data_IF_499914980943
#
_entry.id   IF_499914980943
#
_cell.length_a   1.000
_cell.length_b   1.000
_cell.length_c   1.000
_cell.angle_alpha   90.00
_cell.angle_beta   90.00
_cell.angle_gamma   90.00
#
_symmetry.space_group_name_H-M   'P 1'
#
loop_
_entity.id
_entity.type
_entity.pdbx_description
1 polymer ?
#
# COMPACT_ATOMS: atom_id res chain seq x y z
N UNK A 1 -34.38 -9.36 -12.81
CA UNK A 1 -34.90 -7.43 -12.63
C UNK A 1 -34.23 -7.92 -11.05
N UNK A 2 -34.89 -8.19 -9.89
CA UNK A 2 -34.79 -7.50 -8.46
C UNK A 2 -33.32 -8.23 -8.08
N UNK A 3 -33.13 -9.40 -8.31
CA UNK A 3 -31.76 -9.89 -7.63
C UNK A 3 -30.43 -9.66 -8.38
N UNK A 4 -30.97 -9.29 -9.70
CA UNK A 4 -29.53 -8.70 -10.46
C UNK A 4 -28.82 -7.16 -9.59
N UNK A 5 -30.32 -6.65 -9.52
CA UNK A 5 -30.09 -4.96 -9.21
C UNK A 5 -29.26 -5.17 -7.63
N UNK A 6 -30.37 -5.58 -7.00
CA UNK A 6 -29.55 -6.05 -5.58
C UNK A 6 -28.01 -6.70 -5.35
N UNK A 7 -27.52 -7.66 -6.41
CA UNK A 7 -25.88 -8.09 -6.57
C UNK A 7 -25.13 -6.81 -7.25
N UNK A 8 -25.30 -6.21 -7.81
CA UNK A 8 -24.97 -4.71 -8.00
C UNK A 8 -24.59 -4.10 -6.77
N UNK A 9 -26.25 -3.64 -6.15
CA UNK A 9 -25.82 -2.86 -4.80
C UNK A 9 -24.55 -3.35 -3.71
N UNK A 10 -24.87 -4.86 -3.57
CA UNK A 10 -24.03 -5.73 -2.56
C UNK A 10 -22.60 -5.26 -2.99
N UNK A 11 -22.33 -5.34 -4.67
CA UNK A 11 -21.18 -5.07 -5.11
C UNK A 11 -20.68 -3.74 -4.88
N UNK A 12 -21.31 -2.91 -5.10
CA UNK A 12 -20.99 -1.27 -4.66
C UNK A 12 -20.59 -1.20 -3.39
N UNK A 13 -21.37 -1.84 -2.54
CA UNK A 13 -21.73 -1.58 -1.28
C UNK A 13 -20.20 -1.98 -0.48
N UNK A 14 -19.79 -3.25 -1.00
CA UNK A 14 -18.32 -4.42 -0.61
C UNK A 14 -17.17 -2.93 -1.05
N UNK A 15 -17.34 -2.41 -2.36
CA UNK A 15 -16.32 -1.70 -3.07
C UNK A 15 -16.26 -0.27 -1.87
N UNK A 16 -17.17 0.12 -1.93
CA UNK A 16 -17.04 1.30 -0.86
C UNK A 16 -16.80 0.85 1.05
N UNK A 17 -17.44 -0.20 1.35
CA UNK A 17 -16.71 -0.44 2.43
C UNK A 17 -15.00 -0.54 2.31
N UNK A 18 -14.63 -1.54 1.48
CA UNK A 18 -13.29 -1.54 0.44
C UNK A 18 -12.25 -0.24 1.04
N UNK A 19 -13.18 0.91 0.44
CA UNK A 19 -12.48 1.91 0.42
C UNK A 19 -12.35 2.69 1.56
N UNK A 20 -13.48 2.61 2.29
CA UNK A 20 -13.43 3.00 3.75
C UNK A 20 -11.99 2.72 4.34
N UNK A 21 -11.84 0.95 4.56
CA UNK A 21 -10.80 0.22 5.16
C UNK A 21 -9.38 0.84 4.36
N UNK A 22 -9.48 0.98 3.16
CA UNK A 22 -7.84 1.81 2.37
C UNK A 22 -7.65 3.19 2.77
N UNK A 23 -8.80 4.08 2.96
CA UNK A 23 -8.75 5.55 3.53
C UNK A 23 -8.19 5.51 4.95
N UNK A 24 -9.13 4.67 5.72
CA UNK A 24 -8.92 5.13 7.04
C UNK A 24 -7.75 4.17 7.89
N UNK A 25 -7.20 3.40 6.75
CA UNK A 25 -5.99 2.65 7.74
C UNK A 25 -4.54 3.60 7.54
N UNK A 26 -4.28 4.03 6.48
CA UNK A 26 -2.93 5.25 6.18
C UNK A 26 -3.50 6.46 6.94
N UNK A 27 -4.81 6.71 7.03
CA UNK A 27 -4.74 7.92 7.42
C UNK A 27 -4.78 7.67 9.33
N UNK A 28 -5.08 6.63 9.75
CA UNK A 28 -4.92 6.32 11.21
C UNK A 28 -4.28 6.04 11.61
N UNK A 29 -2.62 6.11 11.20
CA UNK A 29 -1.53 6.14 11.95
C UNK A 29 -1.07 4.46 11.28
N UNK A 30 -1.44 3.94 10.10
CA UNK A 30 -1.23 2.83 9.76
C UNK A 30 -2.14 1.37 10.34
N UNK A 31 -3.49 2.00 11.10
CA UNK A 31 -3.83 1.21 12.44
C UNK A 31 -3.42 0.41 12.96
N UNK A 32 -1.91 0.45 13.99
CA UNK A 32 -1.36 -0.38 14.59
C UNK A 32 -1.97 -0.15 15.79
N UNK A 33 -2.65 0.51 16.39
CA UNK A 33 -3.26 0.85 17.90
C UNK A 33 -4.25 -0.16 17.39
N UNK A 34 -5.08 -0.95 18.63
CA UNK A 34 -6.26 -1.45 18.42
C UNK A 34 -7.55 -0.72 18.20
N UNK A 35 -7.41 0.53 18.96
CA UNK A 35 -8.63 1.60 18.46
C UNK A 35 -8.84 2.01 17.20
N UNK A 36 -7.81 1.89 16.38
CA UNK A 36 -7.82 2.72 15.13
C UNK A 36 -8.25 1.25 14.20
N UNK A 37 -7.83 0.18 14.52
CA UNK A 37 -8.22 -1.08 13.98
C UNK A 37 -9.41 -1.66 14.00
N UNK A 38 -10.52 -1.42 15.26
CA UNK A 38 -11.41 -1.62 15.41
C UNK A 38 -12.59 -1.63 14.52
N UNK A 39 -12.35 -0.02 13.48
CA UNK A 39 -12.89 0.83 12.57
C UNK A 39 -12.81 -0.47 11.03
N UNK A 40 -11.62 -1.22 10.93
CA UNK A 40 -11.15 -1.93 9.49
C UNK A 40 -11.71 -3.16 10.11
N UNK A 41 -11.77 -3.22 11.27
CA UNK A 41 -12.40 -4.90 11.86
C UNK A 41 -13.93 -4.63 11.14
N UNK A 42 -14.88 -3.50 12.03
CA UNK A 42 -16.06 -3.32 11.42
C UNK A 42 -16.41 -2.73 9.81
N UNK A 43 -15.49 -3.02 9.44
CA UNK A 43 -16.43 -2.78 7.78
C UNK A 43 -15.91 -3.93 7.59
N UNK A 44 -14.92 -4.57 7.47
CA UNK A 44 -14.86 -6.25 7.24
C UNK A 44 -15.67 -6.96 7.61
N UNK A 45 -16.16 -7.02 8.57
CA UNK A 45 -17.54 -7.33 9.14
C UNK A 45 -18.47 -7.08 8.06
N UNK A 46 -18.72 -6.05 7.72
CA UNK A 46 -19.68 -4.99 6.56
C UNK A 46 -19.52 -5.82 5.52
N UNK A 47 -18.54 -5.90 5.00
CA UNK A 47 -17.72 -6.61 3.83
C UNK A 47 -18.04 -8.35 3.40
N UNK A 48 -18.14 -8.90 4.69
CA UNK A 48 -18.56 -10.27 4.80
C UNK A 48 -19.52 -10.55 5.16
N UNK A 49 -20.46 -9.96 5.54
CA UNK A 49 -22.26 -9.41 5.28
C UNK A 49 -22.83 -9.17 4.08
N UNK A 50 -22.42 -8.32 3.22
CA UNK A 50 -22.34 -8.09 2.05
C UNK A 50 -21.93 -9.29 0.92
N UNK A 51 -20.90 -9.74 1.01
CA UNK A 51 -21.05 -10.99 0.12
C UNK A 51 -21.29 -12.15 0.77
N UNK A 52 -21.60 -12.53 2.00
CA UNK A 52 -22.05 -13.63 2.53
C UNK A 52 -24.46 -13.52 1.60
N UNK A 53 -24.76 -12.30 1.96
CA UNK A 53 -25.92 -12.29 1.33
C UNK A 53 -25.66 -12.45 -0.50
N UNK A 54 -24.15 -12.01 -0.69
CA UNK A 54 -24.26 -12.10 -2.44
C UNK A 54 -24.41 -13.30 -3.02
N UNK A 55 -23.69 -14.37 -2.27
CA UNK A 55 -23.59 -15.49 -2.54
C UNK A 55 -24.60 -16.25 -2.19
N UNK A 56 -25.94 -16.25 -1.33
CA UNK A 56 -27.12 -16.53 -1.07
C UNK A 56 -27.97 -15.77 -2.06
N UNK A 57 -27.82 -14.68 -2.75
CA UNK A 57 -28.92 -14.29 -4.05
C UNK A 57 -28.44 -14.71 -5.06
N UNK A 58 -27.29 -14.65 -5.53
CA UNK A 58 -26.77 -15.54 -6.57
C UNK A 58 -26.83 -17.21 -7.01
N UNK A 59 -28.17 -17.37 -8.44
CA UNK A 59 -28.20 -18.88 -8.34
C UNK A 59 -27.10 -19.63 -8.86
N UNK A 60 -25.85 -18.93 -8.96
CA UNK A 60 -24.46 -19.61 -9.52
C UNK A 60 -23.56 -18.70 -9.03
N UNK A 61 -23.00 -19.22 -7.77
CA UNK A 61 -22.11 -18.54 -7.08
C UNK A 61 -20.73 -18.69 -8.05
N UNK A 62 -20.08 -18.04 -8.67
CA UNK A 62 -18.60 -18.30 -9.13
C UNK A 62 -17.31 -17.64 -7.80
N UNK A 63 -17.20 -18.54 -7.50
CA UNK A 63 -16.38 -18.58 -6.28
C UNK A 63 -14.84 -18.77 -6.62
N UNK A 64 -13.79 -17.42 -7.20
CA UNK A 64 -12.71 -17.75 -7.92
C UNK A 64 -11.65 -18.17 -6.42
N UNK A 65 -11.03 -19.48 -6.86
CA UNK A 65 -9.94 -20.44 -5.94
C UNK A 65 -8.49 -20.43 -6.76
N UNK A 66 -8.03 -19.30 -7.25
CA UNK A 66 -6.82 -19.63 -7.91
C UNK A 66 -5.96 -20.30 -6.69
N UNK A 67 -4.64 -21.19 -7.20
CA UNK A 67 -3.78 -21.53 -6.33
C UNK A 67 -3.17 -20.92 -4.96
N UNK A 68 -3.20 -19.21 -4.74
CA UNK A 68 -2.49 -18.74 -3.89
C UNK A 68 -3.65 -18.84 -2.61
N UNK A 69 -4.68 -18.74 -3.33
CA UNK A 69 -5.88 -19.04 -1.85
C UNK A 69 -5.49 -20.54 -1.07
N UNK A 70 -5.25 -21.44 -1.65
CA UNK A 70 -4.42 -22.50 -0.57
C UNK A 70 -3.13 -22.00 -0.02
N UNK A 71 -2.54 -20.94 -0.36
CA UNK A 71 -1.28 -20.63 0.60
C UNK A 71 -1.85 -19.80 1.45
N UNK A 72 -3.01 -18.95 1.08
CA UNK A 72 -3.32 -18.09 2.19
C UNK A 72 -3.91 -18.80 2.89
N UNK A 73 -4.90 -19.89 2.79
CA UNK A 73 -5.98 -21.03 3.98
C UNK A 73 -4.79 -21.85 4.37
N UNK A 74 -3.22 -22.10 3.80
CA UNK A 74 -2.27 -22.63 4.71
C UNK A 74 -1.85 -22.22 6.27
N UNK A 75 -1.43 -20.56 5.53
CA UNK A 75 -1.57 -19.79 6.26
C UNK A 75 -2.52 -19.34 7.58
N UNK A 76 -3.45 -19.65 7.18
CA UNK A 76 -4.03 -19.41 8.26
C UNK A 76 -4.06 -20.30 9.39
N UNK A 77 -4.70 -21.73 8.89
CA UNK A 77 -4.27 -22.83 9.44
C UNK A 77 -2.54 -23.12 10.09
N UNK A 78 -1.65 -22.43 9.73
CA UNK A 78 -0.68 -22.72 10.51
C UNK A 78 -0.81 -21.62 11.31
N UNK A 79 -1.36 -20.27 11.07
CA UNK A 79 -1.79 -19.28 12.37
C UNK A 79 -2.53 -19.83 13.77
N UNK A 80 -3.42 -20.88 13.45
CA UNK A 80 -4.24 -21.97 14.14
C UNK A 80 -4.05 -22.35 15.41
N UNK A 81 -3.54 -23.22 14.38
CA UNK A 81 -2.18 -24.27 15.57
C UNK A 81 -1.27 -23.42 15.90
N UNK A 82 -0.40 -22.41 15.76
CA UNK A 82 0.61 -21.74 16.73
C UNK A 82 -0.21 -21.05 17.85
N UNK A 83 -1.40 -20.57 17.59
CA UNK A 83 -2.49 -19.90 18.45
C UNK A 83 -2.43 -20.84 19.86
N UNK A 84 -2.75 -22.12 19.41
CA UNK A 84 -2.92 -23.15 20.60
C UNK A 84 -1.57 -23.33 21.54
N UNK A 85 -0.36 -23.29 20.75
CA UNK A 85 0.88 -23.28 21.65
C UNK A 85 1.17 -21.77 21.96
N UNK A 86 0.23 -20.65 22.39
CA UNK A 86 1.07 -19.52 22.14
C UNK A 86 1.17 -19.35 23.65
N UNK A 87 2.55 -18.90 24.77
CA UNK A 87 2.09 -18.56 26.30
C UNK A 87 1.29 -17.37 26.21
N UNK A 88 1.22 -16.63 25.58
CA UNK A 88 0.49 -15.36 26.00
C UNK A 88 -0.92 -15.79 25.45
N UNK A 89 -2.00 -16.10 25.80
CA UNK A 89 -2.91 -16.28 24.90
C UNK A 89 -3.71 -14.49 24.43
N UNK A 90 -3.42 -13.45 24.91
CA UNK A 90 -3.92 -12.09 24.97
C UNK A 90 -3.39 -11.92 23.35
N UNK A 91 -2.09 -11.45 23.62
CA UNK A 91 -1.24 -11.15 22.15
C UNK A 91 -1.56 -12.46 21.18
N UNK A 92 -1.36 -13.17 21.47
CA UNK A 92 -1.70 -13.79 20.15
C UNK A 92 -3.33 -14.19 19.25
N UNK A 93 -4.36 -13.87 20.29
CA UNK A 93 -5.55 -13.67 20.05
C UNK A 93 -5.74 -12.36 19.16
N UNK A 94 -4.92 -11.30 19.41
CA UNK A 94 -5.07 -9.46 19.20
C UNK A 94 -4.35 -9.96 17.43
N UNK A 95 -2.99 -11.22 17.11
CA UNK A 95 -2.99 -10.64 15.57
C UNK A 95 -3.45 -11.84 15.24
N UNK A 96 -3.85 -13.19 15.48
CA UNK A 96 -5.09 -14.24 14.93
C UNK A 96 -6.15 -13.20 14.42
N UNK A 97 -6.48 -12.66 15.03
CA UNK A 97 -7.88 -11.67 14.49
C UNK A 97 -7.63 -10.63 13.32
N UNK A 98 -6.34 -10.46 13.37
CA UNK A 98 -5.73 -9.23 12.67
C UNK A 98 -5.00 -9.90 10.99
N UNK A 99 -4.76 -11.28 11.68
CA UNK A 99 -4.52 -12.23 10.65
C UNK A 99 -6.07 -12.67 9.30
N UNK A 100 -6.96 -12.95 9.94
CA UNK A 100 -8.01 -13.26 9.77
C UNK A 100 -8.74 -12.47 8.89
N UNK A 101 -8.78 -11.32 9.74
CA UNK A 101 -9.45 -10.07 8.98
C UNK A 101 -8.35 -9.57 7.73
N UNK A 102 -7.51 -9.69 7.39
CA UNK A 102 -6.55 -10.10 6.05
C UNK A 102 -7.16 -10.99 5.58
N UNK A 103 -6.97 -11.94 6.07
CA UNK A 103 -7.45 -13.08 4.83
C UNK A 103 -8.77 -12.95 4.18
N UNK A 104 -9.71 -12.02 4.97
CA UNK A 104 -11.34 -12.20 4.90
C UNK A 104 -11.50 -11.25 3.55
N UNK A 105 -10.32 -10.03 3.68
CA UNK A 105 -10.32 -9.06 2.89
C UNK A 105 -10.01 -9.28 1.63
N UNK A 106 -8.95 -10.29 1.96
CA UNK A 106 -8.21 -11.07 0.62
C UNK A 106 -9.18 -11.69 -0.03
N UNK A 107 -9.96 -12.91 0.01
CA UNK A 107 -10.91 -13.71 0.00
C UNK A 107 -12.05 -12.56 -0.88
N UNK A 108 -12.51 -11.70 -0.01
CA UNK A 108 -13.62 -10.91 -0.38
C UNK A 108 -13.32 -10.15 -1.78
N UNK A 109 -12.24 -9.67 -1.59
CA UNK A 109 -11.56 -8.53 -2.89
C UNK A 109 -11.12 -9.86 -4.15
N UNK A 110 -10.76 -10.81 -3.90
CA UNK A 110 -10.87 -11.70 -4.57
C UNK A 110 -11.61 -12.40 -5.23
N UNK A 111 -13.42 -12.41 -5.01
CA UNK A 111 -14.62 -12.90 -5.31
C UNK A 111 -15.11 -11.65 -5.79
N UNK A 112 -14.95 -10.67 -5.14
CA UNK A 112 -16.04 -9.47 -5.70
C UNK A 112 -15.24 -8.39 -6.94
N UNK A 113 -14.19 -7.73 -6.52
CA UNK A 113 -13.93 -6.84 -7.39
C UNK A 113 -12.48 -7.10 -8.86
N UNK A 114 -13.30 -7.61 -9.56
CA UNK A 114 -12.39 -8.16 -10.69
C UNK A 114 -12.79 -6.81 -11.81
N UNK A 115 -14.04 -6.28 -11.44
CA UNK A 115 -14.41 -5.77 -12.74
C UNK A 115 -12.94 -4.07 -12.76
N UNK A 116 -13.07 -3.86 -13.83
CA UNK A 116 -11.66 -2.83 -14.29
C UNK A 116 -12.01 -1.79 -13.85
N UNK A 117 -13.09 -1.02 -13.62
CA UNK A 117 -13.80 0.04 -13.06
C UNK A 117 -13.45 0.15 -11.84
N UNK A 118 -13.95 -1.05 -11.03
CA UNK A 118 -13.38 -1.06 -9.35
C UNK A 118 -11.97 -1.13 -9.36
N UNK A 119 -11.48 -2.15 -9.79
CA UNK A 119 -9.56 -1.86 -9.60
C UNK A 119 -9.14 -0.66 -10.06
N UNK A 120 -10.03 0.45 -10.98
CA UNK A 120 -9.18 1.42 -11.29
C UNK A 120 -9.54 2.58 -10.44
N UNK A 121 -10.96 2.56 -9.44
CA UNK A 121 -11.10 3.40 -8.40
C UNK A 121 -10.15 3.37 -6.89
N UNK A 122 -10.22 1.71 -7.24
CA UNK A 122 -9.22 1.51 -5.56
C UNK A 122 -7.64 1.79 -5.65
N UNK A 123 -7.10 2.03 -7.26
CA UNK A 123 -6.01 2.01 -8.01
C UNK A 123 -5.63 3.64 -7.44
N UNK A 124 -6.60 4.72 -7.87
CA UNK A 124 -6.46 5.69 -7.80
C UNK A 124 -7.01 6.42 -6.50
N UNK A 125 -7.92 5.84 -5.83
CA UNK A 125 -7.39 6.20 -4.17
C UNK A 125 -6.44 5.91 -3.81
N UNK A 126 -5.75 4.90 -3.98
CA UNK A 126 -4.50 4.30 -3.55
C UNK A 126 -3.26 5.70 -4.22
N UNK A 127 -3.03 5.78 -5.12
CA UNK A 127 -2.02 7.04 -5.65
C UNK A 127 -2.56 7.98 -5.14
N UNK A 128 -3.18 8.82 -5.14
CA UNK A 128 -4.23 10.13 -4.39
C UNK A 128 -4.24 9.76 -2.92
N UNK A 129 -3.94 9.22 -2.45
CA UNK A 129 -3.72 8.87 -1.08
C UNK A 129 -2.08 9.19 -0.61
N UNK A 130 -1.52 8.05 -1.71
CA UNK A 130 -0.06 8.48 -1.00
C UNK A 130 0.77 9.68 -1.51
N UNK A 131 0.14 9.95 -2.62
CA UNK A 131 0.64 11.89 -2.66
C UNK A 131 0.54 12.30 -1.61
N UNK A 132 -1.00 12.35 -1.48
CA UNK A 132 -1.31 13.30 -0.13
C UNK A 132 -0.44 13.09 1.19
N UNK A 133 -0.17 12.30 1.28
CA UNK A 133 0.39 11.46 2.91
C UNK A 133 2.17 11.86 2.48
N UNK A 134 2.49 11.62 1.03
CA UNK A 134 4.08 12.00 0.47
C UNK A 134 3.93 13.63 0.86
N UNK A 135 3.16 14.40 0.45
CA UNK A 135 3.09 15.83 0.76
C UNK A 135 3.14 16.05 1.88
N UNK A 136 2.39 15.29 2.80
CA UNK A 136 2.47 15.85 4.02
C UNK A 136 3.81 15.26 4.85
N UNK A 137 4.43 14.04 4.63
CA UNK A 137 5.97 13.95 5.04
C UNK A 137 6.69 15.04 4.36
N UNK A 138 6.47 15.38 3.50
CA UNK A 138 7.76 16.24 2.43
C UNK A 138 7.63 17.86 3.66
N UNK A 139 6.59 17.98 3.92
CA UNK A 139 6.35 19.33 4.53
C UNK A 139 6.28 19.14 5.79
N UNK A 140 6.90 17.89 6.57
CA UNK A 140 6.87 17.62 8.02
C UNK A 140 8.91 17.29 8.09
N UNK A 141 9.00 16.99 6.76
CA UNK A 141 10.98 17.20 6.63
C UNK A 141 11.30 18.62 6.86
N UNK A 142 10.65 19.24 5.10
CA UNK A 142 11.34 20.88 5.61
C UNK A 142 10.86 21.66 6.72
N UNK A 143 9.95 21.68 7.24
CA UNK A 143 9.09 22.28 8.63
C UNK A 143 10.35 22.16 9.73
N UNK A 144 10.80 20.45 9.55
CA UNK A 144 11.12 19.78 11.17
C UNK A 144 10.25 19.71 11.98
N UNK A 145 9.00 19.86 11.65
CA UNK A 145 7.81 19.07 12.43
C UNK A 145 7.97 17.96 12.79
N UNK A 146 7.68 18.14 14.07
CA UNK A 146 7.40 16.22 14.46
C UNK A 146 6.03 16.06 15.41
N UNK A 147 5.23 16.56 14.18
CA UNK A 147 3.62 15.95 14.61
C UNK A 147 2.62 15.30 13.73
N UNK A 148 2.56 14.13 14.20
CA UNK A 148 1.62 13.49 13.24
C UNK A 148 0.46 13.77 14.05
N UNK A 149 -0.74 14.67 13.23
CA UNK A 149 -2.03 14.72 13.68
C UNK A 149 -2.06 15.75 15.07
N UNK A 150 -2.25 15.03 15.78
CA UNK A 150 -2.18 15.61 17.41
C UNK A 150 -1.29 15.47 18.48
N UNK A 151 -0.71 13.73 17.61
CA UNK A 151 0.66 13.64 18.55
C UNK A 151 2.13 13.86 18.52
N UNK A 152 2.61 14.06 19.10
CA UNK A 152 3.92 14.37 18.49
C UNK A 152 4.65 13.42 19.18
N UNK A 153 5.82 13.07 17.77
CA UNK A 153 6.42 11.70 17.59
C UNK A 153 8.16 12.48 17.85
N UNK A 154 8.65 11.48 18.81
CA UNK A 154 10.14 11.64 18.81
C UNK A 154 10.88 12.49 18.15
N UNK A 155 11.47 13.89 17.89
CA UNK A 155 12.04 13.96 17.18
C UNK A 155 13.55 13.13 16.36
N UNK A 156 12.67 12.97 15.03
CA UNK A 156 13.43 11.83 14.39
C UNK A 156 13.52 12.99 12.60
N UNK A 157 14.78 12.79 12.40
CA UNK A 157 15.56 14.03 10.99
C UNK A 157 14.73 13.47 9.31
N UNK A 158 13.49 12.54 9.75
CA UNK A 158 12.65 12.06 8.77
C UNK A 158 10.96 12.32 8.44
N UNK A 159 10.19 12.74 7.58
CA UNK A 159 8.92 12.62 7.90
C UNK A 159 8.79 11.66 7.73
N UNK A 160 7.59 10.92 8.48
CA UNK A 160 6.56 9.84 8.49
C UNK A 160 5.17 10.26 7.95
N UNK A 161 4.55 11.46 7.46
CA UNK A 161 3.69 11.35 7.42
C UNK A 161 2.12 11.01 8.49
N UNK A 162 1.47 10.67 7.81
CA UNK A 162 0.00 10.08 8.90
C UNK A 162 0.60 8.95 9.50
N UNK A 163 1.39 8.14 9.45
CA UNK A 163 2.48 7.43 10.29
C UNK A 163 3.08 7.61 11.14
N UNK A 164 3.07 6.61 12.43
CA UNK A 164 4.01 7.22 13.43
C UNK A 164 5.38 6.57 13.20
N UNK A 165 5.79 5.75 12.37
CA UNK A 165 7.02 5.33 11.51
C UNK A 165 7.16 5.96 10.76
N UNK A 166 8.57 6.51 10.25
CA UNK A 166 9.06 6.77 8.85
C UNK A 166 9.25 5.57 7.93
N UNK A 167 9.46 4.60 8.73
CA UNK A 167 9.93 3.19 7.79
C UNK A 167 8.54 2.29 7.43
N UNK A 168 7.35 2.70 7.94
CA UNK A 168 6.11 2.11 7.70
C UNK A 168 5.63 3.34 6.82
N UNK A 169 5.92 4.51 6.28
CA UNK A 169 5.41 5.67 5.57
C UNK A 169 6.52 4.88 4.25
N UNK A 170 7.77 5.02 4.33
CA UNK A 170 8.22 4.15 3.34
C UNK A 170 7.50 3.08 2.70
N UNK A 171 7.64 2.15 3.03
CA UNK A 171 6.86 0.86 2.97
C UNK A 171 5.68 1.31 2.27
N UNK A 172 4.73 1.48 2.56
CA UNK A 172 3.91 2.20 1.83
C UNK A 172 3.66 2.87 0.43
N UNK A 173 4.75 3.90 0.85
CA UNK A 173 5.17 4.77 -0.63
C UNK A 173 5.62 3.63 -1.58
N UNK A 174 6.71 3.19 -1.00
CA UNK A 174 7.90 2.07 -2.10
C UNK A 174 6.19 1.11 -2.94
N UNK A 175 5.89 0.52 -2.43
CA UNK A 175 4.86 -0.34 -2.82
C UNK A 175 3.82 -0.08 -3.90
N UNK A 176 3.45 1.53 -3.19
CA UNK A 176 2.10 2.18 -4.40
C UNK A 176 2.98 3.25 -5.66
N UNK A 177 4.31 3.27 -6.03
CA UNK A 177 4.94 4.27 -6.69
C UNK A 177 5.19 3.28 -7.84
N UNK A 178 5.67 1.75 -8.23
CA UNK A 178 5.26 1.37 -9.73
C UNK A 178 4.22 1.03 -9.84
N UNK A 179 3.19 1.01 -9.21
CA UNK A 179 1.62 1.56 -9.19
C UNK A 179 1.49 2.64 -10.07
N UNK A 180 2.14 3.82 -9.56
CA UNK A 180 1.71 4.97 -9.92
C UNK A 180 1.98 5.03 -11.28
N UNK A 181 3.88 4.62 -11.41
CA UNK A 181 4.50 4.93 -12.73
C UNK A 181 3.85 3.56 -13.76
N UNK A 182 2.92 2.83 -13.19
CA UNK A 182 2.09 1.88 -14.64
C UNK A 182 1.52 2.47 -15.11
N UNK A 183 0.26 2.96 -13.93
CA UNK A 183 -0.49 3.98 -14.85
C UNK A 183 -0.08 5.04 -15.66
N UNK A 184 0.61 5.83 -15.46
CA UNK A 184 1.65 6.81 -16.00
C UNK A 184 1.86 6.54 -17.44
N UNK A 185 2.94 5.44 -17.63
CA UNK A 185 3.56 4.44 -18.76
C UNK A 185 2.67 3.79 -19.52
N UNK A 186 1.97 3.01 -18.53
CA UNK A 186 1.19 1.94 -19.59
C UNK A 186 -0.34 1.84 -19.90
N UNK A 187 -0.95 2.95 -18.75
CA UNK A 187 -2.36 2.55 -19.07
C UNK A 187 -2.69 3.05 -20.45
N UNK A 188 -3.93 2.99 -20.43
CA UNK A 188 -5.01 3.47 -21.57
C UNK A 188 -6.30 5.12 -21.31
N UNK A 189 -5.14 5.31 -20.13
CA UNK A 189 -6.00 6.89 -19.43
C UNK A 189 -6.15 7.61 -20.83
N UNK A 190 -6.80 8.87 -20.68
CA UNK A 190 -6.61 10.04 -21.07
C UNK A 190 -5.44 11.16 -20.56
N UNK A 191 -4.93 11.51 -21.31
CA UNK A 191 -3.37 12.12 -21.54
C UNK A 191 -3.61 12.95 -19.94
N UNK A 192 -4.81 13.74 -19.75
CA UNK A 192 -4.98 14.85 -18.25
C UNK A 192 -5.06 13.73 -17.33
N UNK A 193 -5.50 12.24 -17.32
CA UNK A 193 -4.93 11.44 -16.16
C UNK A 193 -3.95 10.88 -16.12
N UNK A 194 -2.93 10.58 -17.15
CA UNK A 194 -1.40 10.16 -17.00
C UNK A 194 -0.57 11.28 -16.19
N UNK A 195 -0.86 12.24 -16.84
CA UNK A 195 -0.37 13.53 -16.34
C UNK A 195 -0.12 13.72 -14.58
N UNK A 196 -1.86 13.28 -14.52
CA UNK A 196 -2.00 13.76 -12.40
C UNK A 196 -1.53 12.53 -11.98
N UNK A 197 -1.47 11.25 -12.59
CA UNK A 197 -0.72 9.80 -11.62
C UNK A 197 0.57 9.78 -12.09
N UNK A 198 1.36 11.26 -12.97
CA UNK A 198 2.97 10.94 -13.08
C UNK A 198 3.39 12.17 -11.89
N UNK A 199 2.27 13.20 -11.91
CA UNK A 199 2.87 14.40 -10.61
C UNK A 199 2.37 13.42 -9.71
N UNK A 200 1.39 12.64 -9.11
CA UNK A 200 1.19 11.72 -8.15
C UNK A 200 2.47 11.14 -7.79
N UNK A 201 3.18 10.24 -9.06
CA UNK A 201 4.18 9.11 -8.56
C UNK A 201 5.75 10.44 -8.25
N UNK A 202 5.91 11.24 -8.65
CA UNK A 202 6.79 12.85 -8.39
C UNK A 202 6.70 13.12 -7.12
N UNK A 203 5.50 13.04 -6.38
CA UNK A 203 5.64 13.67 -5.19
C UNK A 203 6.07 12.32 -4.37
N UNK A 204 5.08 11.28 -4.54
CA UNK A 204 5.27 10.33 -3.92
C UNK A 204 6.74 9.73 -3.58
N UNK A 205 7.57 9.89 -4.83
CA UNK A 205 9.45 9.69 -4.84
C UNK A 205 9.65 11.02 -3.77
N UNK A 206 9.52 11.83 -3.73
CA UNK A 206 10.35 12.90 -3.10
C UNK A 206 9.64 12.97 -1.68
N UNK A 207 8.29 12.17 -1.34
CA UNK A 207 8.11 11.92 -0.45
C UNK A 207 8.94 10.65 0.73
N UNK A 208 9.28 9.73 -0.08
CA UNK A 208 9.99 8.72 -0.17
C UNK A 208 11.33 9.07 0.13
N UNK A 209 12.40 10.10 -0.66
CA UNK A 209 13.23 10.78 -0.26
C UNK A 209 12.79 11.55 1.71
N UNK A 210 12.10 11.69 1.50
CA UNK A 210 11.41 12.54 3.08
C UNK A 210 11.36 12.01 4.44
N UNK A 211 11.55 10.70 3.54
CA UNK A 211 11.26 9.38 5.33
C UNK A 211 13.10 9.37 5.96
N UNK A 212 13.90 9.56 5.08
CA UNK A 212 15.43 9.64 5.43
C UNK A 212 15.43 8.09 5.82
N UNK A 213 14.72 6.89 4.98
CA UNK A 213 15.00 5.47 5.46
C UNK A 213 15.99 4.57 4.76
N UNK A 214 17.19 4.14 4.98
CA UNK A 214 18.01 3.52 4.27
C UNK A 214 17.00 1.95 3.76
N UNK A 215 16.28 1.86 4.40
CA UNK A 215 15.16 0.40 4.05
C UNK A 215 14.96 0.93 2.92
N UNK A 216 14.03 1.66 2.87
CA UNK A 216 12.92 2.12 2.01
C UNK A 216 13.75 2.24 0.67
N UNK A 217 15.03 3.26 0.78
CA UNK A 217 15.40 3.29 -0.51
C UNK A 217 16.24 2.45 -1.50
N UNK A 218 16.57 1.30 -0.30
CA UNK A 218 16.74 -0.30 -1.13
C UNK A 218 15.41 -0.79 -1.77
N UNK A 219 15.00 -1.27 -0.59
CA UNK A 219 13.39 -1.54 -1.26
C UNK A 219 12.70 -1.29 -2.72
N UNK A 220 12.63 0.21 -2.82
CA UNK A 220 12.28 1.21 -3.96
C UNK A 220 13.35 0.98 -5.09
N UNK A 221 14.37 1.39 -4.71
CA UNK A 221 15.43 0.48 -6.03
C UNK A 221 15.42 -0.86 -6.12
N UNK A 222 14.70 -1.45 -5.92
CA UNK A 222 14.53 -2.68 -6.11
C UNK A 222 13.06 -3.19 -7.20
N UNK A 223 12.38 -2.85 -6.09
CA UNK A 223 10.60 -2.36 -6.40
C UNK A 223 11.01 -1.50 -8.13
N UNK A 224 11.47 -0.41 -8.31
CA UNK A 224 11.65 -0.15 -9.52
C UNK A 224 12.55 -0.43 -11.12
N UNK A 225 13.71 -1.23 -10.27
CA UNK A 225 14.74 -1.98 -10.81
C UNK A 225 13.89 -3.20 -11.53
N UNK A 226 12.99 -3.65 -10.42
CA UNK A 226 12.09 -4.78 -10.94
C UNK A 226 10.95 -4.46 -12.39
N UNK A 227 10.49 -2.69 -12.17
CA UNK A 227 9.38 -2.54 -12.39
C UNK A 227 9.79 -2.27 -14.20
N UNK A 228 10.82 -1.52 -14.06
CA UNK A 228 11.55 -0.93 -15.25
C UNK A 228 12.63 -2.53 -16.08
N UNK A 229 12.82 -3.38 -15.36
CA UNK A 229 13.21 -4.45 -16.00
C UNK A 229 11.93 -4.79 -16.81
N UNK A 230 11.33 -5.41 -16.29
CA UNK A 230 9.63 -6.03 -17.17
C UNK A 230 9.29 -5.05 -18.11
N UNK A 231 9.28 -3.62 -17.79
CA UNK A 231 8.84 -2.77 -19.06
C UNK A 231 10.09 -2.93 -20.24
N UNK A 232 11.39 -2.68 -20.20
CA UNK A 232 12.37 -3.20 -21.04
C UNK A 232 12.26 -4.48 -21.59
N UNK A 233 11.47 -5.40 -21.49
CA UNK A 233 10.82 -6.83 -22.22
C UNK A 233 9.99 -6.47 -23.44
N UNK A 234 9.28 -5.33 -23.08
CA UNK A 234 8.14 -4.58 -23.72
C UNK A 234 8.61 -3.49 -24.96
N UNK A 235 8.72 -4.16 -26.23
CA UNK A 235 8.76 -3.41 -27.28
C UNK A 235 8.35 -2.09 -27.44
N UNK A 236 7.21 -1.69 -26.80
CA UNK A 236 6.56 -0.04 -26.99
C UNK A 236 6.80 0.74 -25.83
N UNK A 237 7.15 0.37 -25.02
CA UNK A 237 8.21 0.83 -24.05
C UNK A 237 9.69 1.09 -23.34
N UNK A 238 10.35 0.18 -24.25
CA UNK A 238 11.72 0.42 -23.67
C UNK A 238 12.70 1.41 -23.87
N UNK A 239 12.34 2.68 -24.73
CA UNK A 239 13.12 3.35 -24.52
C UNK A 239 12.40 4.63 -23.40
N UNK A 240 11.67 4.76 -23.17
CA UNK A 240 11.22 5.35 -22.14
C UNK A 240 11.35 5.07 -20.68
N UNK A 241 11.07 3.56 -20.73
CA UNK A 241 11.25 2.59 -19.49
C UNK A 241 12.85 2.83 -19.15
N UNK A 242 14.31 2.58 -20.12
CA UNK A 242 15.24 3.24 -19.69
C UNK A 242 15.70 4.45 -19.85
N UNK A 243 15.03 5.27 -20.13
CA UNK A 243 15.73 6.67 -20.01
C UNK A 243 14.69 7.29 -18.28
N UNK A 244 13.88 6.55 -17.94
CA UNK A 244 13.27 6.87 -16.76
C UNK A 244 14.74 6.31 -15.44
N UNK A 245 14.67 5.12 -15.98
CA UNK A 245 15.74 4.08 -15.27
C UNK A 245 16.97 4.60 -14.97
N UNK A 246 17.42 5.12 -15.90
CA UNK A 246 18.84 6.11 -15.76
C UNK A 246 18.65 7.52 -15.02
N UNK A 247 17.64 8.36 -14.89
CA UNK A 247 16.95 9.48 -14.85
C UNK A 247 17.17 8.93 -13.22
N UNK A 248 16.01 8.04 -13.01
CA UNK A 248 16.17 7.42 -11.39
C UNK A 248 17.18 7.45 -10.74
N UNK A 249 18.26 6.41 -11.76
CA UNK A 249 19.22 6.00 -10.93
C UNK A 249 20.14 7.02 -10.52
N UNK A 250 20.73 7.90 -12.18
CA UNK A 250 21.33 9.18 -11.95
C UNK A 250 20.98 10.04 -10.32
N UNK A 251 19.82 10.33 -10.27
CA UNK A 251 19.14 11.31 -9.08
C UNK A 251 19.71 10.59 -7.97
N UNK A 252 19.57 8.81 -7.76
CA UNK A 252 19.66 8.28 -6.76
C UNK A 252 21.21 8.65 -5.90
N UNK A 253 22.56 8.14 -7.04
CA UNK A 253 23.60 8.67 -7.14
C UNK A 253 23.71 9.97 -6.99
N UNK A 254 23.34 10.90 -7.03
CA UNK A 254 23.74 12.06 -6.51
C UNK A 254 23.02 12.88 -5.41
N UNK A 255 21.83 12.07 -5.03
CA UNK A 255 21.50 12.45 -3.50
C UNK A 255 22.09 11.55 -2.32
N UNK A 256 22.14 10.31 -2.85
CA UNK A 256 23.06 9.34 -1.56
C UNK A 256 23.67 9.47 -0.74
N UNK A 257 24.94 9.96 -1.68
CA UNK A 257 25.92 10.80 -1.09
C UNK A 257 26.01 12.18 -0.29
N UNK A 258 25.02 13.00 -0.53
CA UNK A 258 24.53 14.03 0.10
C UNK A 258 24.07 14.34 1.68
N UNK A 259 23.93 12.68 1.78
CA UNK A 259 22.41 12.41 3.05
C UNK A 259 23.63 12.34 4.27
N UNK A 260 23.82 13.32 5.36
CA UNK A 260 25.20 13.10 6.62
C UNK A 260 25.08 11.81 7.29
N UNK A 261 23.62 11.39 7.39
CA UNK A 261 23.68 9.75 7.96
C UNK A 261 24.46 8.80 6.65
N UNK A 262 24.83 8.62 5.73
CA UNK A 262 25.57 8.31 5.26
C UNK A 262 27.30 8.20 5.20
N UNK A 263 27.19 9.60 5.18
CA UNK A 263 28.50 9.67 5.58
C UNK A 263 29.56 9.75 6.70
N UNK A 264 28.80 9.70 7.76
CA UNK A 264 29.05 9.48 9.12
C UNK A 264 29.71 7.88 9.25
N UNK A 265 28.77 6.92 8.47
CA UNK A 265 29.02 5.49 8.67
C UNK A 265 30.50 5.44 7.71
N UNK A 266 30.30 5.94 6.50
CA UNK A 266 31.48 5.46 5.46
C UNK A 266 32.88 6.09 6.40
N UNK A 267 32.92 7.24 7.02
CA UNK A 267 33.77 7.32 7.75
C UNK A 267 34.11 6.62 8.82
N UNK A 268 32.80 5.70 9.47
CA UNK A 268 33.21 4.46 10.65
C UNK A 268 34.22 3.62 10.02
N UNK A 269 33.59 3.02 8.64
CA UNK A 269 34.44 2.25 8.13
C UNK A 269 36.16 2.07 7.48
N UNK A 270 35.87 3.48 7.32
CA UNK A 270 37.45 4.09 7.12
C UNK A 270 38.68 4.37 8.13
N UNK A 271 38.05 4.53 8.63
CA UNK A 271 38.94 4.78 10.38
C UNK A 271 39.35 3.67 11.10
N UNK A 272 38.50 2.23 10.68
CA UNK A 272 39.35 1.11 11.11
C UNK A 272 40.23 0.54 9.82
#
# INVERSE_FOLDING_TARGET
MRRETLDTWCERGILGLVLVVLIWGPLAMGAVRPSEFLVIQGATMGVLLLWGARLWLSPRPQVLWPPICWVVAAFVGYALIRYHYAEVEYLARQELIRLLIYAFLFFALLNNLHRQESLQVISSTLITLAMVIAAYAVYQFLTRSDWVWRYRVGFDYGGSGTYVSRNHLGGFLEMLLPLGLAYTLVSRFKPVSKVLTGYASLVILAGIVATVSRGTYLSTAVALGLFFGVLLFQRSHRLPAFLLLVVVLAAGAYLLPRNISVRLRFQQYLTE
#
